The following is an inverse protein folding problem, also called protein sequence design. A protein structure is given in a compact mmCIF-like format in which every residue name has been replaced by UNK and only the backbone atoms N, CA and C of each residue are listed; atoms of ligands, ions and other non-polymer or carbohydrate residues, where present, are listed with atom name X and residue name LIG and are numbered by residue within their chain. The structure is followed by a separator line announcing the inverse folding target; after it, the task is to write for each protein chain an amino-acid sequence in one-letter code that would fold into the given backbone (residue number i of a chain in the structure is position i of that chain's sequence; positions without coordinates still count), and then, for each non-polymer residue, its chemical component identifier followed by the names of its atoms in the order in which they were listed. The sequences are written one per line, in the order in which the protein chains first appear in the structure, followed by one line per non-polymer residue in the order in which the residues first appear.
data_IF_804917962156
#
_entry.id   IF_804917962156
#
_cell.length_a   1.000
_cell.length_b   1.000
_cell.length_c   1.000
_cell.angle_alpha   90.00
_cell.angle_beta   90.00
_cell.angle_gamma   90.00
#
_symmetry.space_group_name_H-M   'P 1'
#
loop_
_entity.id
_entity.type
_entity.pdbx_description
1 polymer ?
#
# COMPACT_ATOMS: atom_id res chain seq x y z
N UNK A 1 -45.44 -54.21 -2.04
CA UNK A 1 -44.19 -53.68 -2.09
C UNK A 1 -44.32 -52.28 -1.83
N UNK A 2 -43.35 -52.22 -0.75
CA UNK A 2 -43.26 -50.87 0.38
C UNK A 2 -41.81 -50.27 -0.11
N UNK A 3 -42.02 -49.38 -0.85
CA UNK A 3 -41.04 -48.62 -1.35
C UNK A 3 -40.10 -47.40 0.30
N UNK A 4 -39.41 -47.84 0.90
CA UNK A 4 -38.69 -47.06 2.01
C UNK A 4 -37.97 -46.48 1.59
N UNK A 5 -38.35 -44.54 1.64
CA UNK A 5 -38.14 -43.94 1.46
C UNK A 5 -37.53 -42.83 2.52
N UNK A 6 -36.01 -43.51 2.78
CA UNK A 6 -34.96 -42.96 3.61
C UNK A 6 -35.05 -41.59 3.51
N UNK A 7 -35.44 -40.77 4.85
CA UNK A 7 -34.99 -39.38 4.50
C UNK A 7 -33.42 -39.41 4.83
N UNK A 8 -32.93 -38.92 3.54
CA UNK A 8 -31.40 -38.44 3.92
C UNK A 8 -31.27 -37.32 4.28
N UNK A 9 -30.51 -37.58 5.78
CA UNK A 9 -30.34 -36.16 6.77
C UNK A 9 -29.71 -35.12 5.97
N UNK A 10 -30.19 -33.74 5.61
CA UNK A 10 -29.28 -33.13 5.21
C UNK A 10 -27.76 -32.63 5.81
N UNK A 11 -27.45 -33.30 7.02
CA UNK A 11 -26.92 -32.89 8.03
C UNK A 11 -25.46 -33.81 7.69
N UNK A 12 -26.03 -35.02 6.96
CA UNK A 12 -25.21 -36.02 6.39
C UNK A 12 -24.24 -35.60 5.66
N UNK A 13 -25.00 -35.01 4.14
CA UNK A 13 -24.58 -34.57 3.38
C UNK A 13 -24.03 -33.33 3.12
N UNK A 14 -23.69 -32.59 4.37
CA UNK A 14 -22.84 -31.59 4.52
C UNK A 14 -21.44 -31.38 5.29
N UNK A 15 -21.57 -32.58 6.18
CA UNK A 15 -20.86 -33.64 6.75
C UNK A 15 -19.66 -34.21 5.47
N UNK A 16 -20.28 -34.65 4.43
CA UNK A 16 -19.65 -35.85 3.64
C UNK A 16 -18.42 -34.30 2.31
N UNK A 17 -19.47 -33.51 2.05
CA UNK A 17 -18.72 -32.62 1.48
C UNK A 17 -17.71 -31.54 1.79
N UNK A 18 -18.00 -31.34 3.34
CA UNK A 18 -16.74 -30.71 4.37
C UNK A 18 -15.78 -31.47 3.90
N UNK A 19 -15.94 -33.28 4.47
CA UNK A 19 -15.24 -33.90 4.59
C UNK A 19 -14.10 -34.27 2.62
N UNK A 20 -15.11 -34.47 1.92
CA UNK A 20 -14.07 -34.39 0.26
C UNK A 20 -13.24 -33.51 0.53
N UNK A 21 -13.72 -31.54 0.95
CA UNK A 21 -13.32 -30.63 0.08
C UNK A 21 -11.79 -30.41 1.25
N UNK A 22 -11.78 -31.60 1.82
CA UNK A 22 -10.42 -31.23 2.63
C UNK A 22 -9.52 -32.57 2.07
N UNK A 23 -9.55 -33.86 1.43
CA UNK A 23 -8.94 -34.78 0.88
C UNK A 23 -8.58 -33.88 -0.35
N UNK A 24 -9.10 -33.15 -1.31
CA UNK A 24 -8.50 -33.30 -2.75
C UNK A 24 -7.78 -31.64 -3.04
N UNK A 25 -7.85 -30.74 -1.82
CA UNK A 25 -6.51 -29.75 -1.50
C UNK A 25 -5.36 -30.05 -1.71
N UNK A 26 -4.59 -29.91 -2.38
CA UNK A 26 -2.60 -30.06 -2.24
C UNK A 26 -2.47 -29.39 -1.10
N UNK A 27 -1.47 -30.24 -0.69
CA UNK A 27 -0.92 -29.28 0.98
C UNK A 27 0.03 -27.91 0.70
N UNK A 28 -0.94 -27.24 0.68
CA UNK A 28 -0.22 -25.78 0.53
C UNK A 28 0.48 -25.53 1.51
N UNK A 29 2.22 -25.96 1.28
CA UNK A 29 3.25 -25.81 1.78
C UNK A 29 2.99 -23.91 2.96
N UNK A 30 2.20 -23.50 3.17
CA UNK A 30 2.47 -22.56 4.21
C UNK A 30 3.59 -22.50 4.20
N UNK A 31 4.52 -21.70 3.95
CA UNK A 31 6.22 -21.61 4.81
C UNK A 31 6.22 -20.26 5.71
N UNK A 32 6.54 -20.33 6.71
CA UNK A 32 6.98 -19.01 7.36
C UNK A 32 7.47 -17.95 6.71
N UNK A 33 8.11 -18.24 5.33
CA UNK A 33 8.33 -17.00 4.62
C UNK A 33 7.16 -16.33 3.48
N UNK A 34 6.51 -17.20 3.24
CA UNK A 34 4.83 -17.09 2.86
C UNK A 34 3.87 -16.38 3.47
N UNK A 35 3.50 -16.20 4.51
CA UNK A 35 3.16 -16.11 6.08
C UNK A 35 3.38 -14.68 5.90
N UNK A 36 5.25 -14.62 6.66
CA UNK A 36 5.40 -13.15 6.63
C UNK A 36 5.36 -12.24 5.79
N UNK A 37 5.45 -13.12 4.02
CA UNK A 37 5.03 -11.56 2.98
C UNK A 37 3.61 -10.81 3.02
N UNK A 38 2.48 -11.89 3.61
CA UNK A 38 1.30 -11.67 3.67
C UNK A 38 0.87 -10.20 4.84
N UNK A 39 1.85 -11.30 5.37
CA UNK A 39 1.46 -9.80 7.03
C UNK A 39 2.39 -8.74 7.00
N UNK A 40 3.24 -8.85 6.22
CA UNK A 40 4.24 -7.83 6.27
C UNK A 40 4.63 -7.61 4.75
N UNK A 41 3.66 -7.03 3.96
CA UNK A 41 4.21 -6.95 2.27
C UNK A 41 4.87 -5.45 1.99
N UNK A 42 5.23 -5.69 1.03
CA UNK A 42 6.64 -4.92 0.61
C UNK A 42 5.65 -3.72 0.03
N UNK A 43 5.55 -2.36 0.19
CA UNK A 43 5.00 -1.20 -0.31
C UNK A 43 5.67 -0.28 -0.67
N UNK A 44 5.67 -0.16 -2.43
CA UNK A 44 6.35 0.48 -3.51
C UNK A 44 6.29 2.24 -3.60
N UNK A 45 7.05 2.78 -2.92
CA UNK A 45 6.68 4.24 -2.96
C UNK A 45 7.23 4.69 -4.16
N UNK A 46 6.46 5.25 -4.92
CA UNK A 46 6.65 6.49 -6.42
C UNK A 46 6.89 7.84 -5.93
N UNK A 47 8.18 8.46 -6.10
CA UNK A 47 7.76 10.42 -6.16
C UNK A 47 7.80 10.43 -7.47
N UNK A 48 7.08 11.68 -8.35
CA UNK A 48 7.46 11.84 -8.99
C UNK A 48 6.90 13.79 -9.07
N UNK A 49 7.94 14.67 -9.65
CA UNK A 49 8.09 15.95 -10.10
C UNK A 49 7.01 16.02 -10.92
N UNK A 50 5.38 16.46 -10.76
CA UNK A 50 4.97 17.28 -12.22
C UNK A 50 4.94 18.97 -11.89
N UNK A 51 5.91 19.18 -10.70
CA UNK A 51 5.76 20.68 -10.52
C UNK A 51 6.73 21.23 -11.48
N UNK A 52 6.52 22.68 -12.05
CA UNK A 52 7.29 23.48 -12.62
C UNK A 52 8.64 23.58 -13.11
N UNK A 53 8.99 23.49 -11.48
CA UNK A 53 10.31 23.49 -10.94
C UNK A 53 11.15 21.85 -10.20
N UNK A 54 12.15 22.40 -9.48
CA UNK A 54 13.22 21.36 -8.94
C UNK A 54 12.71 21.49 -7.32
N UNK A 55 12.47 19.87 -6.77
CA UNK A 55 12.06 20.16 -5.57
C UNK A 55 12.75 19.39 -4.62
N UNK A 56 12.85 19.36 -3.32
CA UNK A 56 13.87 19.20 -2.45
C UNK A 56 13.11 17.93 -1.48
N UNK A 57 13.53 16.51 -0.95
CA UNK A 57 12.81 15.49 -0.17
C UNK A 57 13.68 14.99 0.37
N UNK A 58 13.23 14.61 1.49
CA UNK A 58 13.83 13.61 2.31
C UNK A 58 13.44 12.62 3.17
N UNK A 59 13.50 11.26 3.29
CA UNK A 59 12.96 10.54 4.07
C UNK A 59 13.30 9.87 5.33
N UNK A 60 13.00 9.46 6.44
CA UNK A 60 13.76 9.39 7.36
C UNK A 60 14.08 7.42 7.23
N UNK A 61 14.29 7.05 6.14
CA UNK A 61 14.82 5.42 6.15
C UNK A 61 16.45 5.33 6.75
N UNK A 62 16.76 5.25 8.15
CA UNK A 62 18.26 5.37 8.59
C UNK A 62 19.04 4.60 7.58
N UNK A 63 19.85 4.71 6.95
CA UNK A 63 21.00 3.78 6.13
C UNK A 63 20.30 3.08 4.91
N UNK A 64 19.09 3.72 4.29
CA UNK A 64 18.44 3.70 3.24
C UNK A 64 18.59 4.51 2.26
N UNK A 65 18.02 4.45 1.14
CA UNK A 65 17.58 5.29 -0.04
C UNK A 65 17.01 6.40 1.06
N UNK A 66 17.39 7.57 0.01
CA UNK A 66 16.76 8.98 0.43
C UNK A 66 16.97 9.60 2.21
N UNK A 67 17.83 9.00 2.81
CA UNK A 67 18.09 9.29 4.13
C UNK A 67 18.48 10.94 4.42
N UNK A 68 18.93 11.52 3.41
CA UNK A 68 19.42 13.22 3.33
C UNK A 68 18.97 13.64 2.21
N UNK A 69 18.72 15.12 2.40
CA UNK A 69 18.37 15.74 1.03
C UNK A 69 18.64 15.56 -0.07
N UNK A 70 17.42 15.09 -1.35
CA UNK A 70 17.52 14.76 -2.33
C UNK A 70 16.56 15.61 -3.39
N UNK A 71 17.51 16.33 -4.08
CA UNK A 71 17.12 17.33 -5.14
C UNK A 71 15.95 16.15 -6.61
N UNK A 72 15.05 16.79 -6.62
CA UNK A 72 13.88 15.79 -7.73
C UNK A 72 13.71 17.14 -8.76
N UNK A 73 14.69 16.86 -10.05
CA UNK A 73 14.54 17.59 -11.07
C UNK A 73 12.73 17.42 -12.05
N UNK A 74 12.58 18.50 -12.66
CA UNK A 74 11.47 18.80 -13.28
C UNK A 74 10.98 16.94 -14.24
N UNK A 75 9.87 16.52 -13.98
CA UNK A 75 9.92 15.38 -14.59
C UNK A 75 10.56 14.24 -13.94
N UNK A 76 11.21 14.29 -12.81
CA UNK A 76 12.45 13.35 -12.45
C UNK A 76 10.99 12.65 -11.51
N UNK A 77 10.84 11.17 -11.35
CA UNK A 77 10.79 9.98 -10.69
C UNK A 77 11.80 9.37 -9.63
N UNK A 78 11.32 9.14 -8.14
CA UNK A 78 12.03 8.40 -7.14
C UNK A 78 11.28 7.44 -7.14
N UNK A 79 11.57 6.00 -7.00
CA UNK A 79 11.00 5.17 -6.47
C UNK A 79 12.11 3.91 -5.44
N UNK A 80 11.30 3.94 -4.07
CA UNK A 80 12.40 2.85 -2.94
C UNK A 80 10.74 1.72 -2.96
N UNK A 81 11.45 0.82 -2.38
CA UNK A 81 10.24 0.02 -1.43
C UNK A 81 10.32 0.21 -0.51
N UNK A 82 9.48 0.00 1.02
CA UNK A 82 9.53 -0.19 2.24
C UNK A 82 8.62 -1.16 2.97
N UNK A 83 8.89 -2.36 3.78
CA UNK A 83 8.39 -2.78 4.47
C UNK A 83 7.32 -2.40 5.36
N UNK A 84 5.90 -2.89 4.83
CA UNK A 84 5.02 -2.83 5.77
C UNK A 84 5.05 -3.46 6.94
N UNK A 85 4.74 -2.86 8.23
CA UNK A 85 5.05 -3.82 9.83
C UNK A 85 3.31 -3.14 9.90
N UNK A 86 2.47 -3.06 9.53
CA UNK A 86 1.02 -2.74 9.99
C UNK A 86 0.67 -1.21 10.39
N UNK A 87 1.74 -0.30 10.66
CA UNK A 87 2.06 1.16 10.66
C UNK A 87 2.91 1.78 9.96
N UNK A 88 2.37 3.14 9.67
CA UNK A 88 3.49 3.91 8.91
C UNK A 88 4.68 4.32 9.63
N UNK A 89 6.39 3.82 9.30
CA UNK A 89 7.25 4.13 10.12
C UNK A 89 7.89 5.02 9.17
N UNK A 90 7.71 5.31 7.93
CA UNK A 90 8.53 6.01 7.55
C UNK A 90 7.73 7.23 6.69
N UNK A 91 8.59 8.12 6.72
CA UNK A 91 7.89 9.55 6.85
C UNK A 91 8.93 10.34 6.26
N UNK A 92 8.22 11.58 4.96
CA UNK A 92 9.32 12.17 4.22
C UNK A 92 9.00 13.73 4.59
N UNK A 93 10.04 14.51 4.57
CA UNK A 93 10.05 15.73 4.09
C UNK A 93 10.09 16.18 2.89
N UNK A 94 9.70 17.16 2.46
CA UNK A 94 9.54 17.58 0.90
C UNK A 94 9.26 19.17 1.14
N UNK A 95 10.08 20.28 0.44
CA UNK A 95 10.28 21.49 0.00
C UNK A 95 9.48 21.63 -1.49
N UNK A 96 8.83 22.07 -1.46
CA UNK A 96 8.07 22.39 -3.23
C UNK A 96 8.69 23.57 -3.04
N UNK A 97 8.42 24.84 -2.12
CA UNK A 97 8.60 25.97 -3.10
C UNK A 97 8.58 26.86 -0.99
N UNK A 98 8.71 28.16 -0.84
CA UNK A 98 9.12 28.89 0.33
C UNK A 98 7.34 29.09 0.90
N UNK A 99 6.34 28.63 0.37
CA UNK A 99 5.32 28.65 1.36
C UNK A 99 4.76 27.12 1.14
N UNK A 100 4.87 25.85 0.88
CA UNK A 100 5.08 24.82 0.61
C UNK A 100 6.03 23.70 0.69
N UNK A 101 6.05 23.55 1.79
CA UNK A 101 7.37 22.76 2.87
C UNK A 101 6.25 21.96 3.96
N UNK A 102 6.58 20.08 4.00
CA UNK A 102 6.19 19.60 5.47
C UNK A 102 6.87 17.94 5.53
N UNK A 103 5.90 17.38 6.04
CA UNK A 103 6.40 16.34 5.94
C UNK A 103 4.95 15.00 6.19
N UNK A 104 4.97 14.06 5.25
CA UNK A 104 3.99 13.35 4.82
C UNK A 104 4.49 11.78 5.23
N UNK A 105 3.44 10.71 5.06
CA UNK A 105 4.10 9.53 5.04
C UNK A 105 4.34 9.05 3.70
N UNK A 106 4.97 7.93 4.01
CA UNK A 106 5.56 7.82 2.60
C UNK A 106 4.72 6.35 2.07
N UNK A 107 3.68 6.10 3.40
CA UNK A 107 2.51 5.24 2.96
C UNK A 107 1.47 5.63 3.82
N UNK A 108 0.25 5.25 3.02
CA UNK A 108 -1.29 5.61 3.65
C UNK A 108 -1.93 4.31 4.26
N UNK A 109 -2.39 3.42 4.91
CA UNK A 109 -3.07 2.50 5.16
C UNK A 109 -4.74 2.72 4.93
N UNK A 110 -5.04 4.02 5.37
CA UNK A 110 -6.39 4.70 5.05
C UNK A 110 -6.49 4.83 4.25
N UNK A 111 -5.99 5.09 2.74
CA UNK A 111 -6.11 5.94 1.49
C UNK A 111 -5.54 4.91 0.28
N UNK A 112 -5.79 3.18 0.70
CA UNK A 112 -5.26 2.09 0.49
C UNK A 112 -4.02 2.01 -0.62
N UNK A 113 -3.01 2.68 0.12
CA UNK A 113 -1.73 2.90 -0.32
C UNK A 113 -0.80 1.96 0.36
N UNK A 114 -1.00 0.65 0.03
CA UNK A 114 -1.00 -0.53 1.53
C UNK A 114 0.40 -1.54 0.13
N UNK A 115 0.55 -1.56 -1.39
CA UNK A 115 1.29 -2.09 -1.98
C UNK A 115 1.99 -0.87 -2.58
N UNK A 116 1.12 0.02 -3.66
CA UNK A 116 1.54 0.74 -4.80
C UNK A 116 0.92 2.33 -4.05
N UNK A 117 2.13 3.51 -3.94
CA UNK A 117 1.69 4.42 -3.16
C UNK A 117 2.72 5.59 -3.83
N UNK A 118 1.47 6.37 -4.80
CA UNK A 118 2.12 6.89 -5.99
C UNK A 118 2.02 8.35 -5.83
N UNK A 119 2.94 9.08 -5.64
CA UNK A 119 3.08 10.63 -4.92
C UNK A 119 3.33 11.72 -6.05
N UNK A 120 2.75 12.44 -6.56
CA UNK A 120 2.71 13.60 -7.66
C UNK A 120 2.77 15.11 -6.89
N UNK A 121 4.07 15.56 -6.92
CA UNK A 121 4.38 16.71 -6.76
C UNK A 121 4.12 17.59 -7.71
N UNK A 122 3.21 19.19 -7.51
CA UNK A 122 2.50 19.90 -8.20
C UNK A 122 2.58 21.31 -8.00
N UNK A 123 2.95 22.39 -8.24
CA UNK A 123 3.37 23.79 -7.61
C UNK A 123 2.60 24.33 -6.63
N UNK A 124 1.38 23.70 -6.49
CA UNK A 124 0.55 23.63 -5.38
C UNK A 124 0.21 22.87 -4.16
N UNK A 125 1.21 21.61 -3.89
CA UNK A 125 0.93 20.71 -2.97
C UNK A 125 1.46 19.35 -3.41
N UNK A 126 1.07 18.17 -2.56
CA UNK A 126 1.74 17.21 -2.77
C UNK A 126 0.17 16.44 -2.59
N UNK A 127 0.19 15.46 -3.90
CA UNK A 127 -0.55 14.38 -4.10
C UNK A 127 -0.62 12.54 -3.96
N UNK A 128 -1.64 11.95 -3.50
CA UNK A 128 -1.63 10.65 -3.49
C UNK A 128 -2.65 10.40 -4.14
N UNK A 129 -1.73 10.00 -5.49
CA UNK A 129 -2.44 9.13 -7.12
C UNK A 129 -3.09 8.00 -6.39
N UNK A 130 -4.70 7.47 -6.48
CA UNK A 130 -4.42 5.87 -6.02
C UNK A 130 -5.29 5.87 -7.35
N UNK A 131 -5.31 4.06 -7.46
CA UNK A 131 -5.67 3.85 -8.96
C UNK A 131 -7.03 3.23 -8.50
N UNK A 132 -7.34 3.11 -6.92
CA UNK A 132 -9.18 1.90 -7.18
C UNK A 132 -9.95 3.16 -7.16
N UNK A 133 -10.17 4.57 -7.17
CA UNK A 133 -11.29 5.87 -7.22
C UNK A 133 -10.97 6.43 -8.54
N UNK A 134 -11.17 6.22 -9.90
CA UNK A 134 -10.96 6.81 -11.02
C UNK A 134 -9.92 8.00 -10.74
N UNK A 135 -8.70 7.99 -10.60
CA UNK A 135 -7.77 8.78 -10.68
C UNK A 135 -8.08 10.48 -9.66
N UNK A 136 -8.93 9.76 -8.49
CA UNK A 136 -8.49 10.60 -7.59
C UNK A 136 -7.40 11.47 -6.81
N UNK A 137 -6.81 12.55 -6.79
CA UNK A 137 -5.88 13.46 -6.20
C UNK A 137 -6.40 13.54 -4.90
N UNK A 138 -5.69 12.81 -3.77
CA UNK A 138 -6.05 13.14 -2.17
C UNK A 138 -5.20 14.33 -1.89
N UNK A 139 -5.66 15.25 -1.26
CA UNK A 139 -4.87 16.43 -1.23
C UNK A 139 -4.52 16.35 0.25
N UNK A 140 -3.26 15.97 0.54
CA UNK A 140 -2.17 15.52 1.61
C UNK A 140 -1.93 16.93 2.56
N UNK A 141 -1.24 17.58 1.65
CA UNK A 141 -0.51 19.27 1.78
C UNK A 141 -1.29 20.08 1.68
N UNK A 142 -1.92 21.29 2.24
CA UNK A 142 -2.02 23.05 2.06
C UNK A 142 -1.96 23.38 3.28
N UNK A 143 -2.05 24.67 3.01
CA UNK A 143 -1.07 25.83 3.87
C UNK A 143 -0.65 24.88 5.62
N UNK A 144 0.47 23.99 5.53
CA UNK A 144 1.22 23.44 6.56
C UNK A 144 0.40 22.80 7.72
N UNK A 145 -0.59 22.49 7.21
CA UNK A 145 -1.62 21.35 8.29
C UNK A 145 -1.22 20.01 7.60
N UNK A 146 -0.77 19.18 8.67
CA UNK A 146 -0.49 17.95 8.99
C UNK A 146 -2.25 16.88 9.20
N UNK A 147 -2.64 16.00 8.25
CA UNK A 147 -3.58 14.98 8.43
C UNK A 147 -3.27 13.71 9.34
#
# INVERSE_FOLDING_TARGET
MAICRGKINTISLLILVIAMSIVVAPPTKVTAAGLLSELFPMVNVTITNNASHEVWYMCNNKGGPHDRLYKLGVGGVSQWAIRDIGFPLVWCYMHINDGIQGVFWGFLPKYRCDRHCDWWVKDDGLYLYTRYDDGQYIWLYQDGEYF
#
